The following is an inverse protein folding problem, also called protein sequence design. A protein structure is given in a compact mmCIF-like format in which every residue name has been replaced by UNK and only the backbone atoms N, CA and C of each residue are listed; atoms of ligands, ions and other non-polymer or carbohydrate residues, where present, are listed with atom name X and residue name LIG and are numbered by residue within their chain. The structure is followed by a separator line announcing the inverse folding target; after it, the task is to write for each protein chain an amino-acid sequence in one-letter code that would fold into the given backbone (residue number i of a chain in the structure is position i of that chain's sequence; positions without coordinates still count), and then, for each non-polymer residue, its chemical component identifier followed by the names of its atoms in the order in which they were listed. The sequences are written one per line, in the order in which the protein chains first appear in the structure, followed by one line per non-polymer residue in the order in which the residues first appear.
data_IF_813704550453
#
_entry.id   IF_813704550453
#
_cell.length_a   1.000
_cell.length_b   1.000
_cell.length_c   1.000
_cell.angle_alpha   90.00
_cell.angle_beta   90.00
_cell.angle_gamma   90.00
#
_symmetry.space_group_name_H-M   'P 1'
#
loop_
_entity.id
_entity.type
_entity.pdbx_description
1 polymer ?
#
# COMPACT_ATOMS: atom_id res chain seq x y z
N UNK A 1 120.91 31.64 22.25
CA UNK A 1 120.52 31.06 21.81
C UNK A 1 118.84 30.52 22.50
N UNK A 2 118.35 30.74 21.75
CA UNK A 2 116.91 30.40 20.46
C UNK A 2 115.56 30.21 20.56
N UNK A 3 115.16 30.48 20.62
CA UNK A 3 113.55 30.31 19.57
C UNK A 3 112.56 29.20 19.93
N UNK A 4 111.11 29.22 19.95
CA UNK A 4 110.80 29.95 18.73
C UNK A 4 108.94 29.87 19.05
N UNK A 5 108.14 30.65 19.66
CA UNK A 5 107.18 30.82 18.72
C UNK A 5 105.69 30.12 19.15
N UNK A 6 104.52 30.98 19.03
CA UNK A 6 103.00 30.85 18.58
C UNK A 6 102.05 30.06 19.53
N UNK A 7 100.91 30.82 18.79
CA UNK A 7 99.58 30.88 18.48
C UNK A 7 98.63 29.84 19.63
N UNK A 8 97.65 30.61 20.06
CA UNK A 8 95.84 30.62 20.17
C UNK A 8 95.58 29.76 20.13
N UNK A 9 94.73 29.70 21.07
CA UNK A 9 92.54 28.94 21.30
C UNK A 9 92.74 28.38 22.04
N UNK A 10 92.04 27.70 22.76
CA UNK A 10 90.81 27.32 22.70
C UNK A 10 89.84 27.66 24.20
N UNK A 11 89.29 28.55 24.36
CA UNK A 11 87.84 28.53 24.75
C UNK A 11 86.78 26.98 24.52
N UNK A 12 86.98 26.54 25.58
CA UNK A 12 85.47 25.57 25.80
C UNK A 12 85.39 24.39 26.59
N UNK A 13 86.09 24.21 28.03
CA UNK A 13 85.68 23.63 29.08
C UNK A 13 85.37 23.97 30.52
N UNK A 14 83.59 24.60 30.04
CA UNK A 14 82.71 25.06 31.28
C UNK A 14 81.30 24.50 31.11
N UNK A 15 80.79 24.55 29.65
CA UNK A 15 79.66 23.77 29.49
C UNK A 15 79.66 22.15 29.71
N UNK A 16 78.43 22.01 30.64
CA UNK A 16 78.50 20.16 31.23
C UNK A 16 77.83 20.32 32.36
N UNK A 17 77.84 20.89 33.25
CA UNK A 17 77.16 20.78 34.86
C UNK A 17 76.02 21.45 35.28
N UNK A 18 75.52 22.60 34.20
CA UNK A 18 74.12 23.28 34.40
C UNK A 18 73.40 22.90 33.34
N UNK A 19 73.45 22.04 32.79
CA UNK A 19 72.52 21.32 31.41
C UNK A 19 71.81 20.04 32.00
N UNK A 20 72.49 19.27 33.11
CA UNK A 20 71.70 18.47 33.43
C UNK A 20 70.92 18.63 34.60
N UNK A 21 70.56 20.06 34.76
CA UNK A 21 69.33 19.91 35.36
C UNK A 21 68.26 20.44 34.67
N UNK A 22 68.39 21.79 33.67
CA UNK A 22 67.32 21.84 32.64
C UNK A 22 66.78 20.56 31.98
N UNK A 23 67.65 19.63 31.28
CA UNK A 23 66.85 18.49 30.54
C UNK A 23 66.31 17.70 31.43
N UNK A 24 66.57 17.78 32.57
CA UNK A 24 65.39 16.49 33.76
C UNK A 24 64.11 17.68 33.57
N UNK A 25 64.20 19.14 34.03
CA UNK A 25 62.73 19.65 33.27
C UNK A 25 62.28 19.63 32.35
N UNK A 26 63.20 19.59 31.18
CA UNK A 26 62.50 19.64 29.65
C UNK A 26 62.00 18.53 29.91
N UNK A 27 62.38 17.46 29.90
CA UNK A 27 61.98 15.65 30.37
C UNK A 27 60.86 15.78 30.97
N UNK A 28 60.48 15.92 32.60
CA UNK A 28 59.34 16.00 32.87
C UNK A 28 58.83 16.78 32.56
N UNK A 29 58.52 17.63 31.89
CA UNK A 29 57.22 18.95 31.13
C UNK A 29 56.74 18.18 30.34
N UNK A 30 57.83 17.70 29.37
CA UNK A 30 57.38 17.04 28.02
C UNK A 30 56.49 15.55 28.67
N UNK A 31 57.20 14.58 29.74
CA UNK A 31 56.12 13.63 30.25
C UNK A 31 54.75 14.56 30.65
N UNK A 32 54.58 15.10 31.49
CA UNK A 32 53.17 15.87 32.24
C UNK A 32 52.33 15.95 30.48
N UNK A 33 53.12 17.15 29.83
CA UNK A 33 52.71 17.11 28.37
C UNK A 33 52.00 15.86 27.78
N UNK A 34 52.28 14.91 27.99
CA UNK A 34 52.64 13.52 26.70
C UNK A 34 51.70 12.65 27.89
N UNK A 35 51.61 12.63 28.91
CA UNK A 35 50.46 11.86 29.93
C UNK A 35 48.82 13.40 30.09
N UNK A 36 48.66 14.32 29.79
CA UNK A 36 47.73 14.88 29.73
C UNK A 36 47.09 14.79 28.48
N UNK A 37 47.90 14.71 27.39
CA UNK A 37 47.09 14.37 26.07
C UNK A 37 47.15 12.68 26.51
N UNK A 38 47.74 11.67 26.50
CA UNK A 38 46.76 10.61 26.73
C UNK A 38 45.68 10.76 27.53
N UNK A 39 45.91 11.13 28.37
CA UNK A 39 44.17 10.82 29.11
C UNK A 39 43.31 11.84 28.60
N UNK A 40 43.36 12.77 28.10
CA UNK A 40 42.69 13.63 27.09
C UNK A 40 41.74 12.67 26.15
N UNK A 41 42.34 11.93 25.13
CA UNK A 41 42.30 11.18 24.15
C UNK A 41 41.69 9.78 24.57
N UNK A 42 41.80 9.11 25.72
CA UNK A 42 41.38 8.07 26.42
C UNK A 42 39.75 8.87 26.60
N UNK A 43 39.71 10.01 27.43
CA UNK A 43 38.33 10.68 27.51
C UNK A 43 37.81 10.96 26.28
N UNK A 44 38.09 11.46 25.29
CA UNK A 44 37.29 11.42 24.41
C UNK A 44 36.90 10.32 23.20
N UNK A 45 37.74 9.09 23.51
CA UNK A 45 37.44 7.87 22.85
C UNK A 45 36.33 7.19 23.98
N UNK A 46 35.99 7.41 25.13
CA UNK A 46 35.68 6.77 26.20
C UNK A 46 33.77 7.18 25.66
N UNK A 47 34.05 8.46 25.21
CA UNK A 47 32.88 9.50 24.58
C UNK A 47 32.36 9.21 23.60
N UNK A 48 33.04 8.60 23.02
CA UNK A 48 32.94 8.69 21.79
C UNK A 48 32.12 7.17 21.61
N UNK A 49 32.81 6.16 22.46
CA UNK A 49 32.08 4.63 22.36
C UNK A 49 30.65 4.78 23.35
N UNK A 50 30.68 5.47 24.23
CA UNK A 50 29.51 5.77 25.08
C UNK A 50 28.25 6.68 23.82
N UNK A 51 28.61 7.68 23.43
CA UNK A 51 28.14 8.21 22.31
C UNK A 51 27.06 6.89 21.19
N UNK A 52 28.24 6.42 20.61
CA UNK A 52 28.44 5.23 19.62
C UNK A 52 27.32 4.02 20.38
N UNK A 53 27.28 3.67 21.56
CA UNK A 53 26.31 2.62 22.02
C UNK A 53 25.07 3.27 22.04
N UNK A 54 24.97 4.57 22.88
CA UNK A 54 23.56 5.36 22.48
C UNK A 54 23.12 5.93 21.55
N UNK A 55 23.60 5.95 20.15
CA UNK A 55 22.93 6.13 19.04
C UNK A 55 22.42 4.57 18.18
N UNK A 56 23.51 3.66 18.32
CA UNK A 56 23.00 2.50 18.35
C UNK A 56 22.00 1.57 19.19
N UNK A 57 21.56 1.89 20.09
CA UNK A 57 20.33 1.78 20.79
C UNK A 57 19.04 2.59 20.60
N UNK A 58 18.92 3.99 20.45
CA UNK A 58 18.54 4.54 19.96
C UNK A 58 17.63 3.98 18.62
N UNK A 59 18.50 3.84 17.39
CA UNK A 59 18.03 3.27 15.92
C UNK A 59 17.47 1.99 16.45
N UNK A 60 17.79 0.79 17.24
CA UNK A 60 17.29 -0.63 17.15
C UNK A 60 15.99 -0.59 18.24
N UNK A 61 15.76 0.10 19.41
CA UNK A 61 14.74 0.60 19.91
C UNK A 61 13.44 1.51 19.05
N UNK A 62 13.84 2.00 17.89
CA UNK A 62 12.75 2.83 17.05
C UNK A 62 12.49 2.02 16.17
N UNK A 63 13.42 0.66 15.08
CA UNK A 63 13.06 0.04 14.72
C UNK A 63 12.24 -1.23 15.50
N UNK A 64 12.13 -1.59 16.75
CA UNK A 64 11.18 -2.06 17.47
C UNK A 64 10.14 -1.64 17.28
N UNK A 65 9.57 0.08 17.55
CA UNK A 65 8.61 0.80 17.26
C UNK A 65 7.87 0.66 16.25
N UNK A 66 8.96 0.68 15.22
CA UNK A 66 8.35 0.94 14.26
C UNK A 66 7.91 -1.10 13.20
N UNK A 67 8.43 -1.68 14.11
CA UNK A 67 7.82 -3.21 13.52
C UNK A 67 6.78 -3.35 14.96
N UNK A 68 6.20 -2.50 16.01
CA UNK A 68 5.00 -2.44 15.97
C UNK A 68 4.02 -1.68 15.75
N UNK A 69 4.46 -0.70 15.09
CA UNK A 69 3.33 0.03 14.10
C UNK A 69 3.04 -0.91 12.73
N UNK A 70 4.23 -1.59 12.24
CA UNK A 70 4.09 -2.06 10.66
C UNK A 70 2.64 -3.57 11.82
N UNK A 71 3.27 -4.24 12.22
CA UNK A 71 2.34 -5.19 12.91
C UNK A 71 0.61 -4.94 13.58
N UNK A 72 0.97 -3.87 13.71
CA UNK A 72 -0.53 -3.02 14.52
C UNK A 72 -1.53 -2.62 13.33
N UNK A 73 -0.57 -2.43 11.95
CA UNK A 73 -1.43 -1.53 11.04
C UNK A 73 -2.09 -3.17 10.08
N UNK A 74 -1.36 -4.28 10.10
CA UNK A 74 -1.55 -5.37 9.78
C UNK A 74 -2.36 -5.78 10.69
N UNK A 75 -2.71 -6.10 12.42
CA UNK A 75 -3.80 -6.33 13.32
C UNK A 75 -4.67 -5.28 12.91
N UNK A 76 -5.07 -4.68 12.23
CA UNK A 76 -6.07 -3.22 12.28
C UNK A 76 -6.92 -3.59 10.91
N UNK A 77 -6.36 -4.30 9.72
CA UNK A 77 -6.70 -4.91 8.74
C UNK A 77 -7.34 -6.02 8.72
N UNK A 78 -6.80 -7.05 9.54
CA UNK A 78 -7.45 -8.12 9.74
C UNK A 78 -8.15 -8.34 10.28
N UNK A 79 -8.66 -7.27 11.65
CA UNK A 79 -9.64 -6.88 12.72
C UNK A 79 -10.55 -6.82 11.36
N UNK A 80 -10.53 -5.16 11.08
CA UNK A 80 -11.53 -4.95 9.93
C UNK A 80 -11.98 -5.82 9.04
N UNK A 81 -11.35 -6.72 8.27
CA UNK A 81 -11.54 -7.65 7.92
C UNK A 81 -12.50 -9.04 8.07
N UNK A 82 -12.57 -8.93 9.50
CA UNK A 82 -12.88 -10.12 10.48
C UNK A 82 -14.69 -9.79 10.89
N UNK A 83 -14.89 -8.72 10.28
CA UNK A 83 -16.33 -7.69 10.57
C UNK A 83 -17.35 -8.82 9.56
N UNK A 84 -18.38 -9.00 10.56
CA UNK A 84 -19.33 -10.18 10.05
C UNK A 84 -20.17 -9.28 8.90
N UNK A 85 -20.32 -7.93 8.55
CA UNK A 85 -20.74 -7.76 7.93
C UNK A 85 -20.02 -6.72 6.66
N UNK A 86 -20.81 -6.25 5.45
CA UNK A 86 -20.24 -5.43 4.16
C UNK A 86 -20.00 -3.90 5.12
N UNK A 87 -21.25 -3.54 6.07
CA UNK A 87 -21.06 -2.25 6.71
C UNK A 87 -20.03 -2.30 7.72
N UNK A 88 -19.64 -3.18 8.44
CA UNK A 88 -19.43 -3.18 9.60
C UNK A 88 -17.20 -3.03 9.11
N UNK A 89 -17.05 -3.64 7.79
CA UNK A 89 -15.77 -3.76 7.08
C UNK A 89 -15.58 -2.31 6.14
N UNK A 90 -16.62 -1.72 5.97
CA UNK A 90 -16.46 -0.32 5.18
C UNK A 90 -16.44 0.69 6.07
N UNK A 91 -16.09 0.46 7.73
CA UNK A 91 -15.46 1.80 8.25
C UNK A 91 -14.32 1.17 9.40
N UNK A 92 -14.21 2.11 10.15
CA UNK A 92 -13.02 1.86 11.39
C UNK A 92 -14.08 1.98 12.55
N UNK A 93 -15.03 2.01 12.95
CA UNK A 93 -16.08 2.14 14.23
C UNK A 93 -15.91 1.02 14.95
N UNK A 94 -16.04 -0.39 14.57
CA UNK A 94 -15.87 -0.96 15.03
C UNK A 94 -14.56 -1.61 15.75
N UNK A 95 -13.46 -0.92 15.81
CA UNK A 95 -12.24 -0.98 15.70
C UNK A 95 -11.77 -0.03 16.57
N UNK A 96 -12.18 1.07 16.75
CA UNK A 96 -12.43 2.30 17.59
C UNK A 96 -12.79 2.14 18.67
N UNK A 97 -14.13 1.20 18.90
CA UNK A 97 -15.31 1.19 19.78
C UNK A 97 -14.49 -0.13 20.50
N UNK A 98 -13.76 -1.03 20.24
CA UNK A 98 -12.79 -1.95 20.69
C UNK A 98 -11.71 -1.46 21.53
N UNK A 99 -11.08 -0.56 20.82
CA UNK A 99 -9.65 0.18 21.29
C UNK A 99 -10.19 0.88 22.28
N UNK A 100 -11.67 1.30 23.00
CA UNK A 100 -11.84 2.30 23.93
C UNK A 100 -12.05 1.35 25.12
N UNK A 101 -12.10 0.55 25.10
CA UNK A 101 -12.24 -0.57 26.09
C UNK A 101 -13.31 -0.94 27.05
N UNK A 102 -13.75 -0.83 28.50
CA UNK A 102 -14.62 -1.43 28.94
C UNK A 102 -15.24 0.11 29.48
N UNK A 103 -14.68 1.53 29.50
CA UNK A 103 -15.63 2.48 29.86
C UNK A 103 -16.18 2.92 28.07
N UNK A 104 -15.77 2.58 27.26
CA UNK A 104 -16.30 3.29 25.92
C UNK A 104 -15.84 4.41 25.58
N UNK A 105 -14.53 5.13 25.99
CA UNK A 105 -14.08 6.06 25.63
C UNK A 105 -12.51 5.89 25.16
N UNK A 106 -12.15 6.33 24.08
CA UNK A 106 -11.00 6.32 23.83
C UNK A 106 -10.35 7.79 24.59
N UNK A 107 -9.51 7.02 25.90
CA UNK A 107 -8.73 8.38 26.56
C UNK A 107 -7.16 8.27 26.72
N UNK A 108 -6.88 6.97 25.80
CA UNK A 108 -5.34 7.43 25.27
C UNK A 108 -4.31 8.05 25.16
N UNK A 109 -3.68 8.42 26.05
CA UNK A 109 -2.35 9.43 26.35
C UNK A 109 -1.43 9.04 25.50
N UNK A 110 -0.52 9.14 24.35
CA UNK A 110 0.77 8.37 24.07
C UNK A 110 1.61 9.33 25.25
N UNK A 111 1.66 10.34 25.58
CA UNK A 111 2.51 11.07 26.86
C UNK A 111 2.73 9.93 28.11
N UNK A 112 1.22 9.66 28.26
CA UNK A 112 1.57 8.59 29.28
C UNK A 112 2.15 7.34 29.32
N UNK A 113 2.09 7.03 28.35
CA UNK A 113 2.91 5.10 27.80
C UNK A 113 4.02 4.92 28.20
N UNK A 114 4.00 4.00 29.11
CA UNK A 114 5.90 4.01 29.38
C UNK A 114 5.94 2.51 29.90
N UNK A 115 7.08 1.81 29.56
CA UNK A 115 7.74 0.61 29.61
C UNK A 115 7.53 0.29 31.08
N UNK A 116 7.31 -0.55 31.29
CA UNK A 116 7.75 -1.24 33.06
C UNK A 116 8.81 -2.38 32.69
N UNK A 117 10.38 -1.75 33.21
CA UNK A 117 11.29 -2.79 33.19
C UNK A 117 11.66 -3.74 34.38
N UNK A 118 12.15 -5.08 34.11
CA UNK A 118 12.93 -5.95 35.36
C UNK A 118 14.00 -4.86 35.83
N UNK A 119 14.82 -5.73 37.07
CA UNK A 119 16.17 -5.31 37.35
C UNK A 119 17.47 -5.24 36.26
N UNK A 120 17.02 -6.34 35.10
CA UNK A 120 18.00 -6.97 33.96
C UNK A 120 17.56 -5.16 32.77
N UNK A 121 16.77 -4.77 33.00
CA UNK A 121 16.46 -3.64 32.08
C UNK A 121 15.62 -4.16 30.99
N UNK A 122 15.15 -5.37 30.81
CA UNK A 122 13.92 -5.80 30.13
C UNK A 122 12.81 -5.55 30.43
N UNK A 123 11.70 -4.38 29.36
CA UNK A 123 10.49 -5.02 29.49
C UNK A 123 9.87 -5.74 29.93
N UNK A 124 9.31 -5.50 30.74
CA UNK A 124 7.37 -6.79 31.55
C UNK A 124 6.16 -6.55 31.11
N UNK A 125 5.91 -5.41 30.63
CA UNK A 125 4.96 -4.45 30.37
C UNK A 125 4.58 -3.42 30.15
N UNK A 126 3.80 -2.81 29.33
CA UNK A 126 3.64 -1.16 29.24
C UNK A 126 2.91 -0.88 30.38
N UNK A 127 2.23 0.16 30.77
CA UNK A 127 1.91 1.05 31.26
C UNK A 127 1.18 2.53 30.58
N UNK A 128 0.15 2.96 31.56
CA UNK A 128 -0.28 4.76 31.33
C UNK A 128 -1.38 4.60 29.91
N UNK A 129 -2.29 3.77 29.95
CA UNK A 129 -2.91 3.30 28.27
C UNK A 129 -4.36 3.38 29.24
N UNK A 130 -4.39 3.38 30.59
CA UNK A 130 -5.32 3.42 30.76
C UNK A 130 -6.04 2.23 30.67
N UNK A 131 -7.46 2.04 30.41
CA UNK A 131 -8.56 0.72 30.44
C UNK A 131 -8.71 0.82 28.73
N UNK A 132 -8.17 1.68 27.70
CA UNK A 132 -8.10 1.33 26.56
C UNK A 132 -7.24 0.18 26.34
N UNK A 133 -7.66 -0.61 25.01
CA UNK A 133 -7.02 -1.69 24.58
C UNK A 133 -6.25 -1.78 24.00
N UNK A 134 -5.19 -2.45 23.75
CA UNK A 134 -4.21 -2.28 22.96
C UNK A 134 -4.50 -3.19 21.63
N UNK A 135 -4.48 -2.41 20.49
CA UNK A 135 -4.66 -2.96 19.05
C UNK A 135 -3.46 -3.83 19.17
N UNK A 136 -2.68 -4.23 19.46
CA UNK A 136 -1.82 -4.75 19.24
C UNK A 136 -1.03 -4.99 20.71
N UNK A 137 -1.15 -6.14 21.61
CA UNK A 137 -0.94 -6.71 22.72
C UNK A 137 0.74 -6.64 22.83
N UNK A 138 1.74 -6.91 23.89
CA UNK A 138 2.70 -6.91 24.13
C UNK A 138 3.14 -8.27 23.16
N UNK A 139 4.38 -7.69 22.54
CA UNK A 139 4.66 -8.82 21.25
C UNK A 139 6.24 -8.98 21.60
N UNK A 140 6.80 -9.90 21.33
CA UNK A 140 8.37 -9.94 21.57
C UNK A 140 9.39 -10.09 19.42
N UNK A 141 9.97 -8.96 19.68
CA UNK A 141 10.74 -8.84 18.07
C UNK A 141 12.19 -8.53 19.05
N UNK A 142 12.92 -10.15 18.02
CA UNK A 142 14.04 -10.38 18.71
C UNK A 142 14.08 -10.32 20.20
N UNK A 143 15.27 -9.16 20.81
CA UNK A 143 15.42 -8.78 22.11
C UNK A 143 14.64 -8.04 23.18
N UNK A 144 13.67 -7.27 21.66
CA UNK A 144 13.01 -6.13 22.27
C UNK A 144 11.66 -6.75 22.33
N UNK A 145 11.10 -5.63 23.10
CA UNK A 145 8.99 -5.46 22.76
C UNK A 145 8.47 -5.03 22.53
N UNK A 146 7.30 -4.95 21.80
CA UNK A 146 6.33 -3.96 21.16
C UNK A 146 4.68 -4.23 21.34
N UNK A 147 4.11 -2.99 21.84
CA UNK A 147 2.89 -3.10 21.73
C UNK A 147 2.18 -1.53 20.78
N UNK A 148 0.96 -1.71 20.12
CA UNK A 148 0.73 -0.86 18.88
C UNK A 148 -0.84 -0.55 19.73
N UNK A 149 -1.73 0.76 19.57
CA UNK A 149 -2.85 1.48 20.20
C UNK A 149 -3.69 2.55 18.74
N UNK A 150 -4.93 2.44 19.04
CA UNK A 150 -5.65 2.72 17.91
C UNK A 150 -6.80 3.75 18.24
N UNK A 151 -6.19 5.49 17.71
CA UNK A 151 -7.34 6.27 18.51
C UNK A 151 -7.94 7.00 16.98
N UNK A 152 -8.99 7.54 16.64
CA UNK A 152 -9.11 8.30 15.37
C UNK A 152 -8.54 9.20 15.28
N UNK A 153 -8.24 9.91 14.12
CA UNK A 153 -7.92 11.06 13.52
C UNK A 153 -7.97 12.49 14.08
N UNK A 154 -7.21 13.52 13.83
CA UNK A 154 -7.74 15.11 14.12
C UNK A 154 -8.73 15.41 13.83
N UNK A 155 -9.58 15.05 12.36
CA UNK A 155 -10.36 15.73 11.63
C UNK A 155 -12.23 15.21 12.51
N UNK A 156 -12.01 13.71 12.35
CA UNK A 156 -12.89 13.49 13.45
C UNK A 156 -13.06 13.50 15.13
N UNK A 157 -11.88 13.69 15.65
CA UNK A 157 -11.50 13.69 17.10
C UNK A 157 -10.71 12.71 17.68
N UNK A 158 -9.47 13.02 18.20
CA UNK A 158 -8.81 11.52 18.76
C UNK A 158 -9.68 10.70 19.29
N UNK A 159 -10.57 10.86 20.11
CA UNK A 159 -11.26 10.15 21.44
C UNK A 159 -12.80 9.77 21.01
N UNK A 160 -13.42 10.09 19.55
CA UNK A 160 -14.20 9.67 18.55
C UNK A 160 -14.23 8.62 18.43
N UNK A 161 -14.83 7.88 18.40
CA UNK A 161 -15.56 6.38 17.70
C UNK A 161 -15.83 6.32 16.97
N UNK A 162 -16.88 7.67 15.95
CA UNK A 162 -16.94 7.11 15.04
C UNK A 162 -16.00 8.29 14.03
N UNK A 163 -15.49 7.44 13.22
CA UNK A 163 -14.87 7.58 11.66
C UNK A 163 -15.67 7.81 10.22
N UNK A 164 -15.30 9.08 9.88
CA UNK A 164 -15.81 9.26 8.94
C UNK A 164 -15.18 8.98 7.51
N UNK A 165 -13.73 9.10 7.77
CA UNK A 165 -12.85 9.39 6.18
C UNK A 165 -11.96 7.99 6.33
N UNK A 166 -12.15 6.96 6.97
CA UNK A 166 -11.44 5.70 7.18
C UNK A 166 -9.72 6.27 7.30
N UNK A 167 -9.59 7.36 8.38
CA UNK A 167 -8.10 7.45 8.56
C UNK A 167 -7.97 7.39 10.23
N UNK A 168 -7.63 7.05 10.55
CA UNK A 168 -6.80 6.67 12.28
C UNK A 168 -5.38 6.98 12.74
N UNK A 169 -5.47 6.87 13.53
CA UNK A 169 -3.31 6.86 14.28
C UNK A 169 -2.95 5.99 14.84
N UNK A 170 -2.19 5.01 14.59
CA UNK A 170 -1.15 4.09 14.87
C UNK A 170 -0.25 4.69 16.13
N UNK A 171 -0.40 4.35 16.97
CA UNK A 171 0.68 4.85 18.21
C UNK A 171 1.32 3.38 18.57
N UNK A 172 2.71 3.46 18.58
CA UNK A 172 3.50 2.01 19.04
C UNK A 172 4.76 2.55 19.70
N UNK A 173 4.61 1.61 20.83
CA UNK A 173 5.88 1.60 21.26
C UNK A 173 7.06 0.44 21.13
N UNK A 174 8.01 0.75 21.43
CA UNK A 174 9.64 -0.08 21.15
C UNK A 174 9.86 -0.42 22.42
N UNK A 175 10.53 -1.62 22.83
CA UNK A 175 11.58 -1.26 23.65
C UNK A 175 13.02 -2.17 23.27
N UNK A 176 13.77 -1.95 23.95
CA UNK A 176 14.99 -3.10 23.80
C UNK A 176 15.74 -3.19 25.23
N UNK A 177 16.42 -4.00 25.68
CA UNK A 177 17.04 -4.01 26.72
C UNK A 177 17.95 -2.65 27.42
N UNK A 178 18.51 -2.99 28.22
CA UNK A 178 19.25 -1.56 28.76
C UNK A 178 17.94 -0.68 29.15
N UNK A 179 16.87 -0.04 29.57
CA UNK A 179 16.09 0.39 29.76
C UNK A 179 15.71 1.49 28.32
N UNK A 180 15.89 0.72 27.37
CA UNK A 180 15.84 1.42 26.35
C UNK A 180 14.45 1.45 25.76
N UNK A 181 13.72 2.66 25.45
CA UNK A 181 12.21 2.80 25.06
C UNK A 181 11.40 3.86 23.69
N UNK A 182 11.28 4.09 22.64
CA UNK A 182 11.04 4.39 21.39
C UNK A 182 9.51 4.41 21.50
N UNK A 183 8.32 5.89 20.89
CA UNK A 183 7.35 5.87 20.82
C UNK A 183 7.08 6.64 19.02
N UNK A 184 6.69 5.79 18.53
CA UNK A 184 6.35 6.34 17.21
C UNK A 184 4.85 6.38 16.91
N UNK A 185 4.44 7.54 15.89
CA UNK A 185 2.72 7.40 15.46
C UNK A 185 2.94 7.46 14.52
N UNK A 186 2.09 6.68 13.32
CA UNK A 186 1.52 6.84 12.33
C UNK A 186 0.05 7.37 12.00
N UNK A 187 -0.51 8.17 10.71
CA UNK A 187 -1.42 8.27 10.30
C UNK A 187 -2.06 7.06 8.96
N UNK A 188 -2.58 6.10 9.50
CA UNK A 188 -3.07 5.07 8.38
C UNK A 188 -4.28 5.28 7.70
N UNK A 189 -4.21 5.17 6.71
CA UNK A 189 -5.42 5.37 5.60
C UNK A 189 -5.83 3.90 5.00
N UNK A 190 -7.04 3.53 4.62
CA UNK A 190 -7.26 2.97 3.50
C UNK A 190 -7.34 3.60 2.27
N UNK A 191 -6.11 2.62 1.69
CA UNK A 191 -6.10 2.79 -0.32
C UNK A 191 -7.77 2.63 -0.67
N UNK A 192 -8.15 3.31 -1.19
CA UNK A 192 -9.61 2.81 -1.78
C UNK A 192 -9.10 3.46 -3.20
N UNK A 193 -9.75 3.09 -4.39
CA UNK A 193 -9.67 3.52 -5.39
C UNK A 193 -10.87 4.43 -5.55
N UNK A 194 -10.68 5.26 -6.81
CA UNK A 194 -11.99 5.82 -7.10
C UNK A 194 -13.43 5.00 -7.50
N UNK A 195 -14.46 5.60 -7.20
CA UNK A 195 -15.78 5.33 -7.39
C UNK A 195 -15.92 4.38 -9.16
N UNK A 196 -16.32 3.29 -9.10
CA UNK A 196 -16.49 2.66 -10.43
C UNK A 196 -17.66 2.98 -11.30
N UNK A 197 -17.54 4.01 -12.10
CA UNK A 197 -18.72 4.53 -12.89
C UNK A 197 -19.82 3.46 -13.63
N UNK A 198 -19.25 2.64 -13.99
CA UNK A 198 -19.99 2.04 -14.76
C UNK A 198 -20.10 0.41 -14.31
N UNK A 199 -21.10 -0.37 -14.94
CA UNK A 199 -20.82 -2.28 -14.93
C UNK A 199 -19.57 -2.53 -15.62
N UNK A 200 -19.21 -2.02 -16.81
CA UNK A 200 -18.44 -2.12 -17.36
C UNK A 200 -17.67 -0.83 -18.03
N UNK A 201 -16.57 -0.43 -17.39
CA UNK A 201 -15.76 0.79 -17.62
C UNK A 201 -14.87 0.73 -18.50
N UNK A 202 -15.07 1.51 -20.14
CA UNK A 202 -13.84 1.31 -21.11
C UNK A 202 -13.05 2.76 -20.98
N UNK A 203 -11.64 2.80 -21.34
CA UNK A 203 -10.97 3.79 -21.01
C UNK A 203 -9.95 3.81 -22.84
N UNK A 204 -9.98 4.94 -23.20
CA UNK A 204 -9.82 5.05 -24.64
C UNK A 204 -10.68 5.52 -25.52
N UNK A 205 -9.89 5.84 -26.82
CA UNK A 205 -11.00 6.27 -28.04
C UNK A 205 -11.71 4.89 -28.48
N UNK A 206 -12.83 4.99 -29.14
CA UNK A 206 -13.08 3.98 -29.96
C UNK A 206 -13.46 2.61 -29.20
N UNK A 207 -13.92 2.99 -27.81
CA UNK A 207 -14.06 1.51 -27.22
C UNK A 207 -14.77 0.28 -28.06
N UNK A 208 -13.93 -0.72 -28.11
CA UNK A 208 -14.82 -1.56 -28.72
C UNK A 208 -15.10 -2.70 -28.38
N UNK A 209 -16.73 -2.68 -27.92
CA UNK A 209 -17.95 -3.39 -27.12
C UNK A 209 -18.28 -4.33 -27.90
N UNK A 210 -18.73 -5.41 -27.35
CA UNK A 210 -19.43 -6.76 -28.33
C UNK A 210 -20.10 -7.42 -26.81
N UNK A 211 -21.29 -7.22 -26.71
CA UNK A 211 -21.98 -7.97 -25.99
C UNK A 211 -22.60 -9.06 -25.81
N UNK A 212 -21.92 -9.90 -27.40
CA UNK A 212 -22.71 -10.93 -27.63
C UNK A 212 -24.15 -11.16 -28.52
N UNK A 213 -24.95 -12.64 -29.00
CA UNK A 213 -25.92 -12.53 -29.30
C UNK A 213 -26.69 -13.48 -28.62
N UNK A 214 -26.47 -13.61 -27.70
CA UNK A 214 -27.79 -14.71 -26.36
C UNK A 214 -28.50 -13.15 -25.88
N UNK A 215 -29.82 -14.18 -26.02
CA UNK A 215 -30.97 -13.42 -25.52
C UNK A 215 -30.75 -13.87 -23.87
N UNK A 216 -29.99 -14.73 -23.47
CA UNK A 216 -30.26 -15.24 -22.14
C UNK A 216 -29.45 -15.08 -21.45
N UNK A 217 -28.32 -13.74 -21.81
CA UNK A 217 -27.56 -13.19 -21.00
C UNK A 217 -28.25 -11.87 -20.40
N UNK A 218 -27.85 -11.23 -19.23
CA UNK A 218 -28.18 -10.04 -18.76
C UNK A 218 -26.89 -9.29 -17.86
N UNK A 219 -26.82 -7.88 -18.85
CA UNK A 219 -26.42 -7.00 -18.21
C UNK A 219 -27.18 -5.85 -17.91
N UNK A 220 -26.52 -6.03 -16.37
CA UNK A 220 -27.18 -5.30 -15.29
C UNK A 220 -26.61 -4.21 -14.87
N UNK A 221 -26.91 -2.76 -15.03
CA UNK A 221 -26.33 -1.96 -13.52
C UNK A 221 -26.74 -1.43 -12.62
N UNK A 222 -28.20 -2.07 -12.16
CA UNK A 222 -28.78 -1.87 -11.04
C UNK A 222 -28.03 -2.46 -10.19
N UNK A 223 -27.73 -1.70 -8.52
CA UNK A 223 -26.80 -2.38 -7.89
C UNK A 223 -27.88 -3.87 -7.49
N UNK A 224 -26.58 -4.83 -7.77
CA UNK A 224 -26.57 -6.34 -7.46
C UNK A 224 -27.46 -6.83 -8.24
N UNK A 225 -28.37 -6.40 -9.10
CA UNK A 225 -29.38 -6.99 -10.11
C UNK A 225 -30.58 -6.54 -9.26
N UNK A 226 -30.54 -5.29 -8.73
CA UNK A 226 -31.58 -4.65 -8.14
C UNK A 226 -31.83 -5.25 -6.54
N UNK A 227 -31.20 -5.76 -6.02
CA UNK A 227 -31.23 -6.73 -4.97
C UNK A 227 -30.22 -5.69 -3.96
N UNK A 228 -28.98 -4.98 -4.26
CA UNK A 228 -28.33 -3.74 -3.52
C UNK A 228 -28.98 -2.96 -3.06
N UNK A 229 -28.34 -1.95 -2.70
CA UNK A 229 -28.94 -0.39 -2.32
C UNK A 229 -30.27 -0.06 -3.73
N UNK A 230 -31.85 0.49 -3.02
CA UNK A 230 -32.95 0.37 -3.75
C UNK A 230 -32.22 1.66 -4.56
N UNK A 231 -32.48 2.07 -6.13
CA UNK A 231 -32.55 3.15 -6.13
C UNK A 231 -30.99 3.26 -6.96
N UNK A 232 -30.20 2.84 -6.46
CA UNK A 232 -28.73 3.12 -6.69
C UNK A 232 -28.60 2.14 -8.29
N UNK A 233 -27.73 2.52 -9.48
CA UNK A 233 -27.94 2.41 -10.44
C UNK A 233 -26.80 3.15 -11.40
N UNK A 234 -25.97 2.42 -12.27
CA UNK A 234 -24.73 2.98 -13.11
C UNK A 234 -25.01 2.01 -14.29
N UNK A 235 -24.41 3.11 -15.30
CA UNK A 235 -24.57 2.57 -16.71
C UNK A 235 -23.79 1.33 -16.65
N UNK A 236 -24.53 0.75 -18.09
CA UNK A 236 -23.88 -0.49 -18.61
C UNK A 236 -23.13 -0.80 -18.74
N UNK A 237 -22.54 0.32 -19.64
CA UNK A 237 -21.33 0.23 -20.51
C UNK A 237 -20.97 2.18 -20.16
N UNK A 238 -20.16 2.18 -19.90
CA UNK A 238 -19.25 3.48 -19.84
C UNK A 238 -18.28 3.79 -20.26
N UNK A 239 -18.06 4.67 -21.20
CA UNK A 239 -16.98 5.31 -22.49
C UNK A 239 -16.55 6.64 -22.21
N UNK A 240 -15.02 6.51 -22.70
CA UNK A 240 -14.92 8.13 -22.99
C UNK A 240 -15.41 8.80 -24.29
N UNK A 241 -16.29 9.47 -24.36
CA UNK A 241 -16.30 10.70 -25.47
C UNK A 241 -17.29 10.08 -26.53
N UNK A 242 -18.16 10.86 -27.04
CA UNK A 242 -19.61 10.72 -27.73
C UNK A 242 -18.93 9.73 -28.78
N UNK A 243 -18.11 9.59 -29.68
CA UNK A 243 -17.19 8.54 -30.21
C UNK A 243 -17.08 7.09 -29.88
N UNK A 244 -16.86 7.10 -29.00
CA UNK A 244 -16.32 5.75 -28.49
C UNK A 244 -18.11 5.12 -27.54
N UNK A 245 -18.93 6.44 -27.37
CA UNK A 245 -20.47 5.71 -27.13
C UNK A 245 -20.99 5.38 -28.16
N UNK A 246 -21.11 5.81 -29.08
CA UNK A 246 -22.02 5.95 -30.78
C UNK A 246 -21.14 4.31 -30.99
N UNK A 247 -19.68 4.24 -30.87
CA UNK A 247 -18.99 2.84 -31.57
C UNK A 247 -19.44 1.22 -30.69
N UNK A 248 -19.75 1.19 -28.69
CA UNK A 248 -20.23 0.93 -28.07
C UNK A 248 -21.53 0.55 -27.72
N UNK A 249 -22.60 1.40 -28.31
CA UNK A 249 -23.54 1.42 -28.54
C UNK A 249 -23.64 0.24 -29.76
N UNK A 250 -23.27 0.30 -31.27
CA UNK A 250 -23.09 -0.38 -32.21
C UNK A 250 -22.81 -1.85 -31.68
N UNK A 251 -22.41 -2.20 -30.68
CA UNK A 251 -22.12 -3.72 -29.88
C UNK A 251 -22.94 -4.02 -29.00
N UNK A 252 -24.12 -3.46 -28.71
CA UNK A 252 -25.14 -3.67 -28.02
C UNK A 252 -25.88 -4.37 -28.92
N UNK A 253 -26.14 -5.85 -28.65
CA UNK A 253 -26.48 -6.77 -29.36
C UNK A 253 -28.03 -7.40 -28.51
N UNK A 254 -29.20 -7.86 -28.87
CA UNK A 254 -30.47 -8.34 -27.99
C UNK A 254 -30.66 -6.96 -26.90
N UNK A 255 -31.06 -5.91 -27.42
CA UNK A 255 -31.12 -4.68 -26.41
C UNK A 255 -31.75 -5.32 -25.13
N UNK A 256 -32.89 -5.68 -24.77
CA UNK A 256 -33.10 -6.15 -23.61
C UNK A 256 -33.03 -7.23 -22.83
N UNK A 257 -31.59 -7.24 -23.38
CA UNK A 257 -31.00 -7.89 -21.91
C UNK A 257 -29.80 -7.47 -21.25
N UNK A 258 -30.23 -5.56 -21.32
CA UNK A 258 -29.53 -4.89 -20.98
C UNK A 258 -30.29 -3.56 -19.98
N UNK A 259 -30.14 -3.93 -18.91
CA UNK A 259 -31.23 -2.98 -18.13
C UNK A 259 -29.75 -2.16 -17.12
N UNK A 260 -30.82 -0.76 -16.65
CA UNK A 260 -30.21 -0.05 -15.69
C UNK A 260 -31.11 1.04 -15.37
N UNK A 261 -32.01 1.09 -13.95
CA UNK A 261 -32.51 1.79 -13.70
C UNK A 261 -33.96 1.91 -14.66
N UNK A 262 -34.23 3.48 -14.93
CA UNK A 262 -35.64 2.91 -15.96
C UNK A 262 -34.58 2.49 -17.42
N UNK A 263 -33.48 2.31 -17.39
CA UNK A 263 -33.10 2.48 -19.00
C UNK A 263 -32.89 1.07 -19.99
N UNK A 264 -32.85 0.56 -20.69
CA UNK A 264 -32.85 -0.08 -21.60
C UNK A 264 -32.22 -0.52 -23.11
N UNK A 265 -31.54 -1.59 -23.16
CA UNK A 265 -31.05 -1.76 -24.49
C UNK A 265 -29.58 -0.31 -24.62
N UNK A 266 -29.14 0.10 -25.99
CA UNK A 266 -28.15 1.04 -25.98
C UNK A 266 -28.53 2.20 -25.18
N UNK A 267 -29.94 2.64 -24.53
CA UNK A 267 -29.56 4.09 -23.54
C UNK A 267 -28.88 3.21 -22.05
N UNK A 268 -28.44 2.23 -21.93
CA UNK A 268 -27.81 2.20 -20.97
C UNK A 268 -26.41 2.35 -21.11
N UNK A 269 -25.96 2.53 -22.12
CA UNK A 269 -24.46 3.12 -22.57
C UNK A 269 -24.30 4.31 -22.24
N UNK A 270 -23.09 4.76 -21.82
CA UNK A 270 -23.07 6.20 -22.03
C UNK A 270 -21.84 6.82 -21.80
N UNK A 271 -21.67 8.36 -22.27
CA UNK A 271 -20.46 8.89 -22.23
C UNK A 271 -20.15 9.59 -21.21
N UNK A 272 -19.01 8.53 -20.09
CA UNK A 272 -19.10 9.21 -18.75
C UNK A 272 -18.08 10.13 -18.26
N UNK A 273 -17.57 10.78 -19.88
CA UNK A 273 -16.66 11.54 -19.44
C UNK A 273 -16.15 12.90 -18.48
N UNK A 274 -17.43 13.39 -18.15
CA UNK A 274 -17.95 14.13 -16.61
C UNK A 274 -17.97 13.49 -15.81
N UNK A 275 -18.80 12.98 -15.64
CA UNK A 275 -19.08 11.92 -14.31
C UNK A 275 -17.60 10.58 -13.73
N UNK A 276 -16.96 10.20 -14.39
CA UNK A 276 -15.45 9.56 -13.78
C UNK A 276 -15.00 10.81 -13.37
N UNK A 277 -14.07 9.88 -11.95
CA UNK A 277 -13.13 10.21 -11.82
C UNK A 277 -12.24 10.28 -12.22
N UNK A 278 -11.14 11.91 -12.61
CA UNK A 278 -10.06 11.84 -13.56
C UNK A 278 -8.89 11.35 -13.35
N UNK A 279 -8.84 10.52 -12.73
CA UNK A 279 -7.64 9.70 -11.68
C UNK A 279 -7.71 8.61 -12.87
N UNK A 280 -8.83 7.87 -13.61
CA UNK A 280 -9.59 6.54 -14.25
C UNK A 280 -8.67 7.19 -15.40
N UNK A 281 -8.69 8.32 -16.18
CA UNK A 281 -8.14 8.76 -17.37
C UNK A 281 -7.00 9.14 -17.24
N UNK A 282 -6.16 9.18 -16.51
CA UNK A 282 -4.55 9.54 -16.37
C UNK A 282 -4.12 7.85 -16.03
N UNK A 283 -2.89 8.14 -17.25
CA UNK A 283 -2.16 6.78 -17.46
C UNK A 283 -1.09 6.52 -16.86
N UNK A 284 -0.72 7.67 -16.07
CA UNK A 284 0.63 7.25 -15.14
C UNK A 284 -0.28 7.30 -13.53
N UNK A 285 -1.30 7.39 -13.21
CA UNK A 285 -2.23 6.79 -12.05
C UNK A 285 -2.58 5.23 -12.56
N UNK A 286 -2.89 4.98 -13.44
CA UNK A 286 -3.08 3.78 -13.90
C UNK A 286 -1.87 2.66 -13.39
N UNK A 287 -0.73 3.33 -13.84
CA UNK A 287 0.63 2.64 -13.75
C UNK A 287 0.92 2.50 -12.14
N UNK A 288 0.79 3.73 -11.55
CA UNK A 288 0.89 3.42 -9.77
C UNK A 288 0.19 2.39 -9.42
N UNK A 289 -1.18 2.37 -9.78
CA UNK A 289 -2.32 1.30 -8.70
C UNK A 289 -2.04 0.27 -9.16
N UNK A 290 -1.48 0.07 -10.91
CA UNK A 290 -1.22 -1.47 -11.15
C UNK A 290 0.29 -1.75 -10.13
N UNK A 291 1.16 -1.23 -9.66
CA UNK A 291 2.30 -1.46 -8.85
C UNK A 291 1.51 -1.55 -7.55
N UNK A 292 1.14 -0.60 -6.97
CA UNK A 292 0.06 -1.08 -5.40
C UNK A 292 -0.54 -2.21 -5.72
N UNK A 293 -1.37 -2.76 -6.42
CA UNK A 293 -1.71 -3.74 -6.81
C UNK A 293 -1.07 -4.88 -6.80
N UNK A 294 -0.35 -4.71 -7.38
CA UNK A 294 1.01 -5.88 -7.65
C UNK A 294 1.87 -5.76 -5.89
N UNK A 295 1.92 -4.99 -5.38
CA UNK A 295 2.56 -5.11 -4.15
C UNK A 295 1.72 -5.54 -3.07
N UNK A 296 0.67 -5.48 -3.25
CA UNK A 296 -0.12 -5.88 -2.12
C UNK A 296 -1.20 -7.42 -2.11
N UNK A 297 -0.72 -7.58 -3.88
CA UNK A 297 -1.52 -8.99 -3.97
C UNK A 297 -0.90 -9.87 -3.34
N UNK A 298 -2.06 -11.16 -2.75
CA UNK A 298 -2.16 -12.10 -2.35
C UNK A 298 -1.55 -13.08 -3.05
N UNK A 299 -1.67 -13.27 -4.71
CA UNK A 299 -1.08 -13.60 -5.53
C UNK A 299 -0.26 -12.69 -6.73
N UNK A 300 0.54 -13.16 -6.96
CA UNK A 300 1.43 -12.56 -7.86
C UNK A 300 1.60 -13.46 -8.96
N UNK A 301 1.25 -13.52 -10.49
CA UNK A 301 1.17 -15.07 -11.24
C UNK A 301 1.42 -14.46 -12.45
N UNK A 302 1.64 -15.18 -13.68
CA UNK A 302 1.57 -15.40 -15.11
C UNK A 302 0.09 -16.22 -15.38
N UNK A 303 0.89 -16.61 -17.14
CA UNK A 303 -0.89 -17.41 -17.60
C UNK A 303 -0.62 -18.63 -17.29
N UNK A 304 0.66 -18.98 -16.28
CA UNK A 304 0.52 -20.24 -15.49
C UNK A 304 -0.06 -20.26 -14.29
N UNK A 305 -0.57 -19.42 -13.48
CA UNK A 305 -1.36 -19.30 -12.41
C UNK A 305 -1.98 -20.13 -12.22
N UNK A 306 -2.58 -21.25 -11.13
CA UNK A 306 -3.37 -22.21 -10.88
C UNK A 306 -5.03 -21.60 -10.62
N UNK A 307 -5.80 -21.88 -11.45
CA UNK A 307 -7.17 -21.94 -11.38
C UNK A 307 -7.62 -21.63 -9.94
N UNK A 308 -7.30 -22.62 -8.98
CA UNK A 308 -7.54 -22.97 -7.73
C UNK A 308 -7.21 -22.18 -6.66
N UNK A 309 -6.28 -20.71 -7.64
CA UNK A 309 -5.86 -20.00 -6.49
C UNK A 309 -6.70 -18.62 -6.28
N UNK A 310 -7.97 -18.30 -6.67
CA UNK A 310 -8.22 -17.33 -7.65
C UNK A 310 -9.57 -16.87 -6.40
N UNK A 311 -8.96 -17.27 -4.74
CA UNK A 311 -10.27 -16.58 -3.95
C UNK A 311 -11.51 -17.74 -4.17
N UNK A 312 -12.57 -17.62 -2.72
CA UNK A 312 -13.66 -17.94 -2.58
C UNK A 312 -14.42 -17.02 -1.67
N UNK A 313 -15.26 -17.34 -1.40
CA UNK A 313 -16.62 -16.64 -0.61
C UNK A 313 -15.94 -17.03 0.93
N UNK A 314 -15.91 -15.98 1.21
CA UNK A 314 -15.18 -15.84 2.81
C UNK A 314 -14.15 -16.14 3.04
N UNK A 315 -13.20 -15.99 1.81
CA UNK A 315 -11.89 -15.59 1.92
C UNK A 315 -11.60 -15.39 0.46
N UNK A 316 -12.14 -14.03 -0.32
CA UNK A 316 -11.61 -13.47 -0.95
C UNK A 316 -9.80 -12.68 -1.30
N UNK A 317 -9.29 -12.77 -2.44
CA UNK A 317 -8.14 -12.64 -3.17
C UNK A 317 -7.60 -11.51 -4.18
N UNK A 318 -6.65 -10.59 -3.41
CA UNK A 318 -6.30 -9.66 -4.58
C UNK A 318 -5.42 -10.78 -5.42
N UNK A 319 -5.59 -10.96 -6.92
CA UNK A 319 -5.15 -11.67 -7.75
C UNK A 319 -4.46 -10.62 -8.69
N UNK A 320 -3.00 -11.01 -8.79
CA UNK A 320 -2.44 -9.88 -9.67
C UNK A 320 -1.87 -11.04 -11.10
N UNK A 321 -2.26 -10.63 -12.24
CA UNK A 321 -1.64 -11.61 -13.18
C UNK A 321 -1.24 -10.73 -14.55
N UNK A 322 0.91 -11.13 -14.45
CA UNK A 322 1.35 -10.79 -15.53
C UNK A 322 1.16 -10.87 -16.33
N UNK A 323 0.92 -10.47 -18.37
CA UNK A 323 0.42 -11.56 -19.01
C UNK A 323 -0.82 -11.93 -19.16
N UNK A 324 -1.29 -13.12 -20.25
CA UNK A 324 -2.63 -13.26 -20.94
C UNK A 324 -2.91 -14.09 -20.19
N UNK A 325 -4.07 -13.81 -19.21
CA UNK A 325 -4.89 -14.99 -18.13
C UNK A 325 -6.03 -15.89 -19.07
N UNK A 326 -6.64 -17.34 -18.64
CA UNK A 326 -7.38 -17.90 -18.79
C UNK A 326 -8.03 -17.98 -17.57
N UNK A 327 -8.90 -17.61 -17.41
CA UNK A 327 -10.13 -18.20 -16.25
C UNK A 327 -10.58 -19.75 -16.71
N UNK A 328 -10.19 -20.57 -15.80
CA UNK A 328 -11.02 -22.12 -16.69
C UNK A 328 -12.45 -22.23 -16.21
N UNK A 329 -12.50 -23.23 -17.12
CA UNK A 329 -14.13 -23.56 -17.39
C UNK A 329 -14.70 -23.95 -15.65
N UNK A 330 -15.85 -23.54 -14.89
CA UNK A 330 -16.36 -23.87 -13.55
C UNK A 330 -15.61 -23.50 -12.59
N UNK A 331 -14.54 -22.67 -12.81
CA UNK A 331 -14.00 -21.62 -11.82
C UNK A 331 -14.53 -20.52 -11.29
N UNK A 332 -14.80 -20.31 -9.58
CA UNK A 332 -15.34 -19.76 -9.64
C UNK A 332 -14.20 -18.39 -9.05
N UNK A 333 -14.04 -16.98 -8.98
CA UNK A 333 -13.20 -16.00 -7.95
C UNK A 333 -13.47 -15.15 -7.42
N UNK A 334 -13.33 -14.49 -6.01
CA UNK A 334 -13.85 -13.73 -5.29
C UNK A 334 -13.03 -12.93 -5.20
N UNK A 335 -12.34 -11.59 -5.16
CA UNK A 335 -11.80 -10.59 -4.85
C UNK A 335 -11.36 -9.76 -6.38
N UNK A 336 -10.44 -8.91 -5.68
CA UNK A 336 -10.02 -8.55 -7.19
C UNK A 336 -8.97 -9.53 -8.31
N UNK A 337 -9.09 -8.97 -9.30
CA UNK A 337 -8.60 -9.39 -10.28
C UNK A 337 -7.92 -8.55 -11.30
N UNK A 338 -6.89 -8.68 -11.49
CA UNK A 338 -5.34 -7.55 -12.43
C UNK A 338 -4.70 -8.11 -13.23
N UNK A 339 -4.57 -8.29 -14.32
CA UNK A 339 -4.57 -8.51 -15.87
C UNK A 339 -4.06 -7.79 -16.67
N UNK A 340 -2.82 -8.06 -16.65
CA UNK A 340 -2.33 -7.02 -17.97
C UNK A 340 -1.98 -7.00 -19.23
N UNK A 341 -2.68 -8.74 -19.50
CA UNK A 341 -2.55 -8.81 -21.22
C UNK A 341 -4.08 -9.25 -21.40
N UNK A 342 -4.36 -10.37 -22.24
CA UNK A 342 -5.53 -10.27 -22.56
C UNK A 342 -6.36 -11.61 -21.39
N UNK A 343 -7.31 -11.05 -20.45
CA UNK A 343 -8.15 -11.46 -19.75
C UNK A 343 -9.49 -12.41 -20.43
N UNK A 344 -9.27 -13.75 -20.29
CA UNK A 344 -10.20 -15.10 -21.02
C UNK A 344 -10.98 -15.29 -20.13
N UNK A 345 -11.99 -15.41 -19.96
CA UNK A 345 -13.46 -16.53 -18.83
C UNK A 345 -13.71 -17.36 -20.30
N UNK A 346 -13.73 -18.36 -19.78
CA UNK A 346 -13.83 -19.71 -20.99
C UNK A 346 -15.06 -20.78 -19.79
N UNK A 347 -16.09 -20.69 -20.69
CA UNK A 347 -17.24 -21.60 -20.20
C UNK A 347 -17.99 -21.07 -19.01
N UNK A 348 -17.99 -21.97 -17.56
CA UNK A 348 -18.84 -21.50 -16.57
C UNK A 348 -18.33 -20.52 -15.80
N UNK A 349 -17.00 -20.23 -15.93
CA UNK A 349 -16.23 -19.20 -15.24
C UNK A 349 -17.07 -17.94 -14.48
N UNK A 350 -16.82 -17.76 -13.32
CA UNK A 350 -17.41 -16.72 -12.58
C UNK A 350 -16.60 -15.86 -11.41
N UNK A 351 -17.09 -14.47 -11.53
CA UNK A 351 -15.95 -14.21 -10.69
C UNK A 351 -17.14 -12.77 -9.67
N UNK A 352 -16.70 -12.64 -8.62
CA UNK A 352 -17.62 -11.85 -7.60
C UNK A 352 -16.51 -10.76 -6.88
N UNK A 353 -16.65 -9.60 -7.47
CA UNK A 353 -15.74 -8.27 -7.16
C UNK A 353 -15.25 -7.52 -8.17
N UNK A 354 -14.06 -7.28 -8.04
CA UNK A 354 -13.92 -6.06 -9.06
C UNK A 354 -13.00 -6.39 -10.05
N UNK A 355 -12.50 -6.60 -11.24
CA UNK A 355 -11.99 -6.94 -12.83
C UNK A 355 -11.47 -5.90 -13.19
N UNK A 356 -10.02 -5.81 -13.37
CA UNK A 356 -8.90 -4.88 -13.96
C UNK A 356 -8.40 -5.74 -14.87
N UNK A 357 -8.58 -5.46 -16.06
CA UNK A 357 -7.91 -5.59 -17.85
C UNK A 357 -7.34 -4.66 -18.29
N UNK A 358 -6.10 -4.10 -17.60
CA UNK A 358 -5.36 -2.89 -17.72
C UNK A 358 -3.81 -3.19 -18.13
N UNK A 359 -3.78 -3.10 -19.57
CA UNK A 359 -2.58 -3.35 -19.70
C UNK A 359 -2.51 -3.10 -21.23
N UNK A 360 -3.09 -4.55 -21.93
CA UNK A 360 -3.09 -4.57 -23.06
C UNK A 360 -4.93 -4.25 -23.38
N UNK A 361 -5.44 -4.11 -22.39
CA UNK A 361 -7.18 -3.71 -22.43
C UNK A 361 -8.17 -4.63 -23.17
N UNK A 362 -7.72 -6.27 -23.29
CA UNK A 362 -8.71 -7.10 -24.07
C UNK A 362 -9.22 -8.00 -22.76
N UNK A 363 -10.33 -7.96 -22.33
CA UNK A 363 -11.54 -8.86 -22.21
C UNK A 363 -11.89 -9.55 -23.45
N UNK A 364 -12.18 -10.92 -23.25
CA UNK A 364 -12.36 -11.83 -23.81
C UNK A 364 -13.45 -13.03 -23.03
N UNK A 365 -14.72 -13.01 -23.09
CA UNK A 365 -15.68 -14.39 -23.21
C UNK A 365 -16.04 -15.01 -23.95
N UNK A 366 -16.08 -16.61 -24.17
CA UNK A 366 -16.38 -17.16 -25.40
C UNK A 366 -16.96 -18.40 -24.83
N UNK A 367 -18.07 -19.26 -25.55
CA UNK A 367 -18.81 -20.12 -25.01
C UNK A 367 -20.19 -20.17 -24.92
N UNK A 368 -21.11 -21.34 -24.27
CA UNK A 368 -22.25 -21.04 -23.88
C UNK A 368 -22.61 -21.19 -22.14
N UNK A 369 -21.69 -21.17 -21.57
CA UNK A 369 -21.45 -21.54 -19.96
C UNK A 369 -22.49 -20.35 -19.31
N UNK A 370 -22.87 -20.23 -17.99
CA UNK A 370 -23.40 -19.50 -16.94
C UNK A 370 -22.64 -18.69 -15.69
N UNK A 371 -21.39 -18.88 -16.37
CA UNK A 371 -20.72 -17.79 -14.77
C UNK A 371 -20.78 -16.78 -14.54
N UNK A 372 -21.81 -15.94 -13.31
CA UNK A 372 -21.79 -14.79 -13.47
C UNK A 372 -20.63 -13.81 -13.00
N UNK A 373 -20.31 -12.77 -13.74
CA UNK A 373 -19.75 -11.64 -13.00
C UNK A 373 -19.80 -10.76 -12.47
N UNK A 374 -19.94 -9.96 -10.98
CA UNK A 374 -20.90 -9.76 -10.13
C UNK A 374 -19.49 -8.66 -9.96
N UNK A 375 -19.97 -7.21 -9.61
CA UNK A 375 -19.24 -6.09 -9.31
C UNK A 375 -18.91 -5.16 -10.41
N UNK A 376 -17.40 -4.79 -10.87
CA UNK A 376 -17.42 -3.64 -11.75
C UNK A 376 -16.41 -4.66 -12.78
N UNK A 377 -15.99 -4.50 -13.73
CA UNK A 377 -15.20 -4.42 -14.77
C UNK A 377 -14.28 -3.14 -15.57
N UNK A 378 -13.54 -2.86 -14.94
CA UNK A 378 -12.64 -1.61 -15.52
C UNK A 378 -11.29 -2.52 -16.76
N UNK A 379 -11.73 -1.72 -18.05
CA UNK A 379 -10.87 -1.82 -19.15
C UNK A 379 -9.95 -1.13 -19.44
N UNK A 380 -8.73 -0.93 -19.59
CA UNK A 380 -7.95 0.05 -20.25
C UNK A 380 -6.86 -0.91 -21.00
N UNK A 381 -6.68 -0.06 -22.57
CA UNK A 381 -4.93 -0.42 -22.95
C UNK A 381 -4.29 0.96 -22.75
N UNK A 382 -2.92 0.37 -21.76
CA UNK A 382 -2.17 1.56 -21.40
C UNK A 382 -1.00 0.58 -21.95
N UNK A 383 -0.56 -0.49 -22.58
CA UNK A 383 0.84 -1.03 -22.36
C UNK A 383 1.15 -0.79 -24.31
N UNK A 384 0.94 0.41 -24.43
CA UNK A 384 1.69 0.61 -26.33
C UNK A 384 1.24 -0.20 -26.97
N UNK A 385 2.07 0.15 -28.18
CA UNK A 385 1.96 -1.12 -29.27
C UNK A 385 2.28 -2.25 -29.25
N UNK A 386 3.64 -2.53 -28.17
CA UNK A 386 3.82 -4.01 -27.90
C UNK A 386 3.32 -4.46 -27.52
N UNK A 387 2.31 -3.85 -26.73
CA UNK A 387 1.09 -4.92 -25.71
C UNK A 387 1.85 -5.48 -24.55
N UNK A 388 2.74 -5.08 -24.33
CA UNK A 388 3.73 -5.31 -22.85
C UNK A 388 3.68 -3.93 -21.81
N UNK A 389 3.07 -4.44 -20.59
CA UNK A 389 2.89 -3.34 -19.14
C UNK A 389 4.42 -3.19 -18.96
N UNK A 390 4.93 -2.13 -18.18
CA UNK A 390 6.36 -2.04 -17.81
C UNK A 390 7.29 -1.88 -19.17
N UNK A 391 6.79 -1.21 -19.75
CA UNK A 391 8.10 -1.36 -21.20
C UNK A 391 8.00 0.32 -21.41
N UNK A 392 8.55 1.35 -22.43
CA UNK A 392 8.82 2.27 -22.95
C UNK A 392 7.95 3.44 -23.06
N UNK A 393 7.15 2.37 -24.12
CA UNK A 393 5.93 2.51 -24.63
C UNK A 393 4.81 2.85 -24.60
N UNK A 394 4.60 2.76 -23.03
CA UNK A 394 3.51 2.39 -22.35
C UNK A 394 2.79 3.56 -22.67
N UNK A 395 1.55 4.19 -22.04
CA UNK A 395 0.73 5.08 -22.30
C UNK A 395 0.93 6.17 -23.73
N UNK A 396 1.61 5.64 -24.63
CA UNK A 396 2.28 6.46 -25.90
C UNK A 396 0.96 6.37 -26.93
N UNK A 397 -0.08 5.68 -26.52
CA UNK A 397 -1.34 5.90 -27.41
C UNK A 397 -0.66 4.73 -28.62
N UNK A 398 -1.39 4.80 -29.95
CA UNK A 398 -1.26 3.89 -31.04
C UNK A 398 0.17 4.06 -31.42
N UNK A 399 0.41 4.94 -31.76
CA UNK A 399 2.23 5.81 -32.76
C UNK A 399 3.23 4.76 -31.75
N UNK A 400 3.56 4.64 -30.48
CA UNK A 400 4.31 3.96 -29.74
C UNK A 400 5.60 5.01 -29.58
N UNK A 401 5.28 6.57 -29.41
CA UNK A 401 6.36 7.50 -28.56
C UNK A 401 5.42 8.47 -28.06
N UNK A 402 5.97 8.37 -27.05
CA UNK A 402 5.97 9.36 -25.70
C UNK A 402 5.71 11.03 -26.22
N UNK A 403 5.13 12.07 -25.36
CA UNK A 403 5.12 13.32 -25.38
C UNK A 403 4.86 14.09 -26.56
N UNK A 404 3.27 13.17 -27.16
CA UNK A 404 3.02 14.38 -28.31
C UNK A 404 1.10 14.36 -27.80
N UNK A 405 0.37 14.43 -28.67
CA UNK A 405 -0.67 14.91 -27.85
C UNK A 405 -1.83 13.78 -28.09
N UNK A 406 -1.33 12.12 -28.64
CA UNK A 406 -2.23 10.81 -28.47
C UNK A 406 -1.59 10.18 -27.28
N UNK A 407 -0.85 10.48 -26.93
CA UNK A 407 -0.35 10.05 -25.40
C UNK A 407 -1.49 9.57 -24.47
N UNK A 408 -1.83 8.98 -23.89
CA UNK A 408 -3.19 8.25 -23.04
C UNK A 408 -3.00 7.16 -23.25
N UNK A 409 -4.62 6.52 -22.83
CA UNK A 409 -5.04 5.16 -22.90
C UNK A 409 -5.28 5.04 -24.45
N UNK A 410 -5.32 4.01 -24.99
CA UNK A 410 -5.47 3.28 -26.47
C UNK A 410 -6.64 2.55 -26.60
N UNK A 411 -7.30 2.31 -27.62
CA UNK A 411 -8.58 1.53 -27.56
C UNK A 411 -8.46 -0.01 -26.84
N UNK A 412 -9.38 0.13 -26.10
CA UNK A 412 -10.01 -1.07 -25.03
C UNK A 412 -10.75 -2.37 -25.86
N UNK A 413 -10.94 -3.33 -25.53
CA UNK A 413 -12.03 -4.42 -26.12
C UNK A 413 -12.74 -4.70 -24.84
N UNK A 414 -13.67 -4.93 -24.98
CA UNK A 414 -14.51 -6.15 -24.44
C UNK A 414 -15.48 -6.83 -25.39
N UNK A 415 -14.87 -8.50 -25.73
CA UNK A 415 -15.74 -9.18 -26.43
C UNK A 415 -16.55 -10.57 -25.43
N UNK A 416 -17.84 -10.16 -25.55
CA UNK A 416 -18.57 -11.19 -24.90
C UNK A 416 -19.29 -11.72 -25.25
N UNK A 417 -18.85 -12.23 -26.62
CA UNK A 417 -19.28 -12.97 -27.97
C UNK A 417 -19.85 -14.81 -27.64
N UNK A 418 -19.55 -15.23 -26.54
CA UNK A 418 -20.32 -16.02 -26.07
C UNK A 418 -21.71 -16.74 -25.84
N UNK A 419 -22.01 -17.94 -26.36
CA UNK A 419 -23.39 -18.21 -25.23
C UNK A 419 -23.72 -17.90 -24.11
N UNK A 420 -25.23 -18.77 -23.69
CA UNK A 420 -25.72 -18.68 -22.33
C UNK A 420 -25.97 -17.48 -21.84
N UNK A 421 -26.04 -17.91 -20.37
CA UNK A 421 -26.26 -17.06 -19.24
C UNK A 421 -25.39 -16.36 -18.31
N UNK A 422 -24.43 -15.95 -19.01
CA UNK A 422 -23.35 -15.47 -18.44
C UNK A 422 -23.29 -14.11 -18.20
N UNK A 423 -24.13 -13.83 -16.99
CA UNK A 423 -24.39 -12.47 -16.48
C UNK A 423 -23.28 -11.85 -16.14
N UNK A 424 -23.32 -10.39 -16.37
CA UNK A 424 -22.15 -9.50 -15.88
C UNK A 424 -23.17 -8.24 -14.93
N UNK A 425 -23.62 -8.30 -13.59
CA UNK A 425 -24.01 -7.49 -12.93
C UNK A 425 -23.07 -6.35 -12.25
N UNK A 426 -23.82 -5.17 -12.05
CA UNK A 426 -23.04 -4.31 -10.84
C UNK A 426 -23.29 -4.51 -9.97
N UNK A 427 -22.19 -4.55 -8.63
CA UNK A 427 -22.63 -4.90 -7.90
C UNK A 427 -21.53 -3.92 -6.69
N UNK A 428 -21.92 -3.15 -5.74
CA UNK A 428 -21.08 -2.03 -5.27
C UNK A 428 -21.07 -2.56 -3.76
N UNK A 429 -21.87 -3.82 -3.37
CA UNK A 429 -21.22 -4.33 -2.10
C UNK A 429 -19.85 -5.76 -2.30
N UNK A 430 -20.01 -5.94 -3.79
CA UNK A 430 -19.04 -6.60 -4.39
C UNK A 430 -17.62 -6.15 -4.41
N UNK A 431 -18.44 -4.96 -5.04
CA UNK A 431 -16.92 -3.59 -5.33
C UNK A 431 -16.10 -3.21 -3.94
N UNK A 432 -16.71 -3.06 -3.13
CA UNK A 432 -16.19 -2.52 -1.55
C UNK A 432 -15.51 -3.83 -0.96
N UNK A 433 -16.16 -4.88 -1.06
CA UNK A 433 -15.62 -5.98 -0.14
C UNK A 433 -14.45 -6.39 -0.63
N UNK A 434 -14.22 -5.59 -2.04
CA UNK A 434 -12.18 -5.45 -2.95
C UNK A 434 -11.70 -4.93 -2.07
N UNK A 435 -12.24 -3.50 -1.62
CA UNK A 435 -11.59 -2.28 -1.50
C UNK A 435 -11.07 -2.42 0.13
N UNK A 436 -12.15 -3.15 0.76
CA UNK A 436 -11.55 -3.56 2.11
C UNK A 436 -10.21 -4.55 2.21
N UNK A 437 -9.88 -5.35 1.57
CA UNK A 437 -8.73 -5.87 1.23
C UNK A 437 -7.27 -5.16 1.21
N UNK A 438 -7.36 -4.17 1.09
CA UNK A 438 -6.27 -3.33 0.54
C UNK A 438 -5.67 -3.01 1.90
N UNK A 439 -3.98 -3.40 2.01
CA UNK A 439 -3.24 -2.54 3.03
C UNK A 439 -3.42 -1.50 3.40
N UNK A 440 -3.55 -0.61 4.77
CA UNK A 440 -3.75 0.56 4.93
C UNK A 440 -2.68 1.09 4.61
N UNK A 441 -2.41 2.47 3.89
CA UNK A 441 -1.35 3.44 3.41
C UNK A 441 -0.93 4.21 4.90
N UNK A 442 0.95 4.61 4.92
CA UNK A 442 0.59 5.16 6.30
C UNK A 442 1.34 6.68 5.30
N UNK A 443 0.27 7.71 5.87
CA UNK A 443 0.32 9.23 5.06
C UNK A 443 0.80 9.88 5.99
N UNK A 444 1.15 9.70 7.25
CA UNK A 444 2.16 10.26 8.00
C UNK A 444 2.87 9.56 9.17
N UNK A 445 3.97 9.96 9.31
CA UNK A 445 4.72 9.51 10.12
C UNK A 445 5.16 10.85 11.50
N UNK A 446 5.57 9.94 12.98
CA UNK A 446 6.28 11.18 13.63
C UNK A 446 7.10 10.54 14.90
N UNK A 447 8.48 10.65 14.83
CA UNK A 447 8.86 9.86 16.20
C UNK A 447 8.72 11.14 17.07
N UNK A 448 8.14 10.80 18.56
CA UNK A 448 7.81 11.20 19.63
C UNK A 448 8.90 11.20 20.78
#
# INVERSE_FOLDING_TARGET
MTESEHHQARDGWRAGRDERGSALVMAVFVLVLLTAMGATLLFVSESEMKTGQVDLRSKTVFYASEAGLEDGRETLRVVNLSGVTAALRAGLNDELTSAAGPNGLINFDPAALKPVFDASGDATGFTGYGDDVPLKSMTTFGQGKYAAFLTNDALDGRASLNDSNDRVVITAIGTWPNFSSEIVQAIVERDSFPSMPATITMIGPLADFDGGNSNAKKYMGDDCGGSGIPGLSVPVVGVIGNASETHAEAGVRKPGSYTSGGNTGVDTVTNISGTIDPSWKDCSYLHDLARNVRAAADIVGSSSTPNGSLGSAGAAKMVYIEGDYIVGGGTNGVGLLWVTGTLTFNGNAAWTGTIFTVGKGIFQRSGGGNGKISGANFVANIAGPDGLMWTADDCSGPDGVLGNSDDGPASATYDNSGGGTGDTVYCSSDVSSVQNQFPFAITGFRQR
#
